data_IF_113567939317
#
_entry.id   IF_113567939317
#
_cell.length_a   1.000
_cell.length_b   1.000
_cell.length_c   1.000
_cell.angle_alpha   90.00
_cell.angle_beta   90.00
_cell.angle_gamma   90.00
#
_symmetry.space_group_name_H-M   'P 1'
#
loop_
_entity.id
_entity.type
_entity.pdbx_description
1 polymer ?
#
# COMPACT_ATOMS: atom_id res chain seq x y z
N UNK A 1 -27.20 0.12 12.31
CA UNK A 1 -25.63 1.12 12.06
C UNK A 1 -26.51 2.49 12.98
N UNK A 2 -25.86 2.94 14.01
CA UNK A 2 -26.07 3.67 15.39
C UNK A 2 -25.22 5.27 14.28
N UNK A 3 -26.48 6.15 14.34
CA UNK A 3 -26.12 7.24 14.45
C UNK A 3 -24.79 8.11 14.46
N UNK A 4 -24.49 7.87 15.77
CA UNK A 4 -23.47 8.22 16.07
C UNK A 4 -21.96 8.11 15.40
N UNK A 5 -22.50 6.83 14.69
CA UNK A 5 -21.09 6.36 13.34
C UNK A 5 -20.90 7.30 12.64
N UNK A 6 -21.70 7.50 11.59
CA UNK A 6 -22.12 8.49 10.83
C UNK A 6 -21.37 9.84 10.88
N UNK A 7 -21.79 10.46 11.61
CA UNK A 7 -21.56 11.49 12.32
C UNK A 7 -20.10 11.73 12.42
N UNK A 8 -19.26 10.72 13.03
CA UNK A 8 -17.71 10.13 13.39
C UNK A 8 -17.39 10.45 12.23
N UNK A 9 -17.51 9.62 10.77
CA UNK A 9 -17.00 9.62 9.77
C UNK A 9 -16.87 10.52 9.10
N UNK A 10 -17.82 11.16 9.08
CA UNK A 10 -18.28 12.85 8.42
C UNK A 10 -17.00 13.46 9.14
N UNK A 11 -16.97 13.17 10.69
CA UNK A 11 -16.02 13.97 11.22
C UNK A 11 -14.26 13.81 11.06
N UNK A 12 -14.28 12.80 10.86
CA UNK A 12 -13.18 12.24 10.22
C UNK A 12 -12.13 12.65 8.91
N UNK A 13 -13.03 12.33 8.20
CA UNK A 13 -13.02 12.46 6.55
C UNK A 13 -13.24 13.94 6.44
N UNK A 14 -13.97 15.18 6.73
CA UNK A 14 -14.30 16.39 6.99
C UNK A 14 -13.78 16.81 8.20
N UNK A 15 -13.61 16.46 8.91
CA UNK A 15 -12.80 17.09 10.24
C UNK A 15 -12.06 18.07 10.24
N UNK A 16 -10.78 17.95 9.65
CA UNK A 16 -9.53 19.20 9.33
C UNK A 16 -8.96 19.10 7.60
N UNK A 17 -10.26 19.37 6.26
CA UNK A 17 -9.92 19.16 5.42
C UNK A 17 -8.67 20.61 5.03
N UNK A 18 -8.75 21.62 5.96
CA UNK A 18 -7.85 22.71 6.20
C UNK A 18 -6.57 21.95 6.24
N UNK A 19 -6.11 21.08 6.78
CA UNK A 19 -4.66 20.79 7.10
C UNK A 19 -4.45 19.66 6.27
N UNK A 20 -5.43 18.69 5.91
CA UNK A 20 -5.41 17.71 4.86
C UNK A 20 -4.49 18.00 3.51
N UNK A 21 -5.13 19.19 3.24
CA UNK A 21 -5.00 20.05 1.92
C UNK A 21 -3.63 20.97 2.30
N UNK A 22 -3.56 21.33 3.29
CA UNK A 22 -2.19 22.14 4.00
C UNK A 22 -1.36 21.06 3.85
N UNK A 23 -1.13 19.88 4.40
CA UNK A 23 -0.31 18.67 3.99
C UNK A 23 -0.08 18.50 3.05
N UNK A 24 -1.23 17.82 1.68
CA UNK A 24 -1.19 17.57 0.54
C UNK A 24 -0.13 18.17 -0.31
N UNK A 25 -0.39 19.94 -0.29
CA UNK A 25 0.12 20.91 -0.45
C UNK A 25 1.39 20.77 -0.06
N UNK A 26 1.89 20.83 1.15
CA UNK A 26 3.22 20.93 1.32
C UNK A 26 4.00 19.63 0.69
N UNK A 27 3.27 18.17 0.86
CA UNK A 27 4.31 17.26 0.83
C UNK A 27 4.20 17.24 -0.77
N UNK A 28 3.52 17.95 -2.06
CA UNK A 28 3.59 17.97 -3.08
C UNK A 28 4.78 18.98 -3.22
N UNK A 29 4.77 20.22 -2.78
CA UNK A 29 5.35 21.09 -2.97
C UNK A 29 7.31 20.57 -2.62
N UNK A 30 7.64 19.76 -1.51
CA UNK A 30 8.20 19.38 -1.27
C UNK A 30 9.35 17.94 -2.38
N UNK A 31 8.13 17.26 -3.07
CA UNK A 31 8.32 15.43 -3.59
C UNK A 31 8.76 16.52 -4.67
N UNK A 32 8.28 16.93 -5.30
CA UNK A 32 7.69 17.43 -6.70
C UNK A 32 9.28 18.34 -7.23
N UNK A 33 9.73 18.72 -6.56
CA UNK A 33 11.35 20.00 -7.07
C UNK A 33 12.67 17.97 -6.64
N UNK A 34 12.21 17.28 -5.49
CA UNK A 34 12.86 16.71 -4.94
C UNK A 34 13.44 15.70 -6.33
N UNK A 35 12.02 15.07 -6.75
CA UNK A 35 12.06 13.91 -7.76
C UNK A 35 12.63 14.49 -8.65
N UNK A 36 12.35 15.95 -9.01
CA UNK A 36 12.72 16.21 -10.90
C UNK A 36 14.67 16.18 -10.48
N UNK A 37 15.10 16.84 -9.16
CA UNK A 37 16.17 17.35 -8.46
C UNK A 37 17.26 15.88 -8.87
N UNK A 38 16.81 14.78 -8.52
CA UNK A 38 17.59 13.55 -8.74
C UNK A 38 17.40 12.97 -9.44
N UNK A 39 16.41 13.24 -11.10
CA UNK A 39 16.53 12.83 -12.42
C UNK A 39 17.94 13.52 -12.82
N UNK A 40 17.61 15.24 -12.51
CA UNK A 40 18.89 15.59 -13.22
C UNK A 40 20.02 15.58 -13.29
N UNK A 41 20.16 14.98 -12.13
CA UNK A 41 21.51 14.71 -11.06
C UNK A 41 21.89 13.31 -12.01
N UNK A 42 20.91 12.53 -12.01
CA UNK A 42 21.13 11.04 -12.92
C UNK A 42 21.17 11.44 -14.03
N UNK A 43 20.91 12.23 -14.60
CA UNK A 43 20.73 12.62 -16.17
C UNK A 43 19.80 11.89 -17.36
N UNK A 44 18.89 11.71 -16.51
CA UNK A 44 17.41 11.04 -17.05
C UNK A 44 16.48 11.59 -16.56
N UNK A 45 15.66 11.14 -17.37
CA UNK A 45 13.91 12.25 -17.64
C UNK A 45 13.25 11.44 -16.39
N UNK A 46 12.40 12.52 -15.44
CA UNK A 46 11.62 12.58 -14.40
C UNK A 46 10.78 10.95 -14.58
N UNK A 47 9.91 10.82 -15.92
CA UNK A 47 9.62 9.70 -16.14
C UNK A 47 10.14 8.64 -15.92
N UNK A 48 11.81 8.42 -16.29
CA UNK A 48 12.46 6.97 -16.15
C UNK A 48 11.78 6.66 -14.17
N UNK A 49 12.24 7.67 -13.49
CA UNK A 49 12.02 7.47 -12.18
C UNK A 49 10.64 7.15 -12.01
N UNK A 50 9.68 7.47 -12.46
CA UNK A 50 8.44 6.93 -12.36
C UNK A 50 8.07 5.26 -12.57
N UNK A 51 8.59 5.36 -13.73
CA UNK A 51 8.91 3.52 -14.16
C UNK A 51 9.72 2.93 -13.55
N UNK A 52 10.94 3.34 -12.71
CA UNK A 52 11.99 2.87 -11.77
C UNK A 52 10.83 2.46 -10.73
N UNK A 53 10.33 3.24 -9.77
CA UNK A 53 9.70 2.81 -8.65
C UNK A 53 8.70 1.93 -9.15
N UNK A 54 7.71 1.75 -10.19
CA UNK A 54 6.62 0.77 -10.40
C UNK A 54 7.92 -0.37 -10.58
N UNK A 55 8.55 -0.72 -11.21
CA UNK A 55 9.41 -1.87 -11.26
C UNK A 55 9.78 -2.74 -10.64
N UNK A 56 10.16 -1.54 -9.76
CA UNK A 56 10.76 -1.49 -7.62
C UNK A 56 9.50 -2.49 -7.31
N UNK A 57 8.46 -2.00 -7.47
CA UNK A 57 7.14 -2.37 -6.60
C UNK A 57 6.65 -3.95 -7.09
N UNK A 58 6.93 -4.14 -8.24
CA UNK A 58 6.49 -5.28 -9.61
C UNK A 58 7.62 -6.63 -8.74
N UNK A 59 9.40 -5.92 -8.73
CA UNK A 59 9.82 -6.78 -8.33
C UNK A 59 9.97 -7.48 -6.21
N UNK A 60 9.55 -6.50 -5.79
CA UNK A 60 9.41 -6.62 -4.45
C UNK A 60 7.63 -7.76 -4.04
N UNK A 61 7.11 -7.88 -5.24
CA UNK A 61 6.23 -9.01 -4.94
C UNK A 61 6.86 -10.28 -5.51
N UNK A 62 7.68 -10.35 -5.89
CA UNK A 62 8.63 -11.57 -5.99
C UNK A 62 8.45 -12.49 -4.82
N UNK A 63 9.35 -12.18 -3.92
CA UNK A 63 9.71 -12.61 -2.47
C UNK A 63 8.21 -13.46 -1.83
N UNK A 64 7.15 -12.84 -2.25
CA UNK A 64 5.70 -13.41 -1.60
C UNK A 64 5.84 -14.50 -2.66
N UNK A 65 6.38 -15.42 -3.40
CA UNK A 65 6.21 -16.39 -4.16
C UNK A 65 7.51 -17.55 -3.49
N UNK A 66 8.27 -16.89 -2.56
CA UNK A 66 9.16 -18.11 -2.14
C UNK A 66 9.31 -18.47 -1.09
N UNK A 67 9.25 -19.76 -0.98
CA UNK A 67 9.00 -20.59 -0.11
C UNK A 67 7.54 -20.84 0.45
N UNK A 68 6.31 -20.71 -0.90
CA UNK A 68 5.14 -21.34 -0.13
C UNK A 68 4.89 -22.50 -0.70
N UNK A 69 3.23 -22.94 -0.39
CA UNK A 69 2.57 -23.45 -0.50
C UNK A 69 2.18 -24.12 -2.22
N UNK A 70 2.42 -24.88 -3.17
CA UNK A 70 1.68 -25.04 -4.27
C UNK A 70 0.31 -24.63 -5.01
N UNK A 71 -0.23 -24.51 -3.88
CA UNK A 71 -1.60 -24.16 -3.67
C UNK A 71 -1.51 -22.04 -4.06
N UNK A 72 -0.45 -21.95 -3.46
CA UNK A 72 -0.79 -20.09 -3.72
C UNK A 72 -0.09 -19.87 -5.15
N UNK A 73 0.52 -21.02 -5.74
CA UNK A 73 0.74 -20.85 -7.07
C UNK A 73 -0.38 -21.04 -8.43
N UNK A 74 -1.11 -22.13 -7.84
CA UNK A 74 -2.31 -21.98 -8.39
C UNK A 74 -3.00 -21.12 -8.15
N UNK A 75 -3.61 -20.65 -7.32
CA UNK A 75 -4.23 -19.58 -6.63
C UNK A 75 -4.02 -18.17 -7.51
N UNK A 76 -2.49 -17.81 -7.96
CA UNK A 76 -2.05 -16.72 -8.42
C UNK A 76 -2.15 -17.11 -10.11
N UNK A 77 -1.74 -18.23 -10.74
CA UNK A 77 -2.27 -18.73 -12.02
C UNK A 77 -3.84 -18.27 -12.63
N UNK A 78 -4.70 -18.82 -11.25
CA UNK A 78 -6.50 -18.60 -11.17
C UNK A 78 -6.61 -17.15 -11.51
N UNK A 79 -5.93 -16.17 -10.08
CA UNK A 79 -5.97 -15.21 -9.92
C UNK A 79 -5.86 -13.84 -11.30
N UNK A 80 -4.73 -14.53 -12.39
CA UNK A 80 -4.35 -14.34 -13.47
C UNK A 80 -5.12 -14.20 -14.15
N UNK A 81 -5.37 -15.66 -14.46
CA UNK A 81 -6.65 -16.08 -15.54
C UNK A 81 -7.87 -15.52 -15.25
N UNK A 82 -8.49 -14.73 -13.94
CA UNK A 82 -9.93 -14.29 -14.36
C UNK A 82 -9.24 -12.47 -14.61
N UNK A 83 -8.24 -12.47 -14.09
CA UNK A 83 -7.70 -10.61 -14.02
C UNK A 83 -7.94 -9.86 -15.98
N UNK A 84 -7.23 -11.46 -16.51
CA UNK A 84 -7.18 -11.72 -18.08
C UNK A 84 -8.12 -11.73 -18.32
N UNK A 85 -9.09 -12.81 -18.03
CA UNK A 85 -10.23 -13.46 -19.15
C UNK A 85 -11.62 -12.77 -18.89
N UNK A 86 -11.93 -12.39 -17.49
CA UNK A 86 -13.08 -11.31 -17.09
C UNK A 86 -13.56 -10.08 -17.93
N UNK A 87 -12.65 -9.68 -17.86
CA UNK A 87 -12.71 -8.18 -18.77
C UNK A 87 -13.42 -8.61 -20.12
N UNK A 88 -13.50 -9.83 -21.08
CA UNK A 88 -13.61 -10.24 -22.07
C UNK A 88 -15.85 -10.16 -21.90
N UNK A 89 -15.84 -10.78 -20.80
CA UNK A 89 -17.64 -10.73 -20.36
C UNK A 89 -18.17 -9.47 -19.82
N UNK A 90 -17.30 -8.46 -18.98
CA UNK A 90 -17.81 -6.97 -18.66
C UNK A 90 -16.83 -6.18 -18.57
N UNK A 91 -17.09 -5.20 -19.21
CA UNK A 91 -15.95 -3.60 -18.99
C UNK A 91 -16.33 -2.47 -17.67
N UNK A 92 -17.68 -3.21 -17.33
CA UNK A 92 -17.99 -2.25 -16.24
C UNK A 92 -17.72 -2.45 -15.03
N UNK A 93 -16.90 -3.63 -14.45
CA UNK A 93 -16.46 -4.13 -13.03
C UNK A 93 -15.19 -4.17 -13.34
N UNK A 94 -14.29 -3.45 -12.59
CA UNK A 94 -12.20 -3.95 -12.76
C UNK A 94 -12.23 -5.45 -11.92
N UNK A 95 -11.51 -5.96 -13.18
CA UNK A 95 -11.09 -7.35 -12.58
C UNK A 95 -10.26 -7.66 -11.35
N UNK A 96 -9.71 -6.64 -10.95
CA UNK A 96 -9.19 -7.07 -10.01
C UNK A 96 -9.78 -6.89 -8.80
N UNK A 97 -11.03 -6.28 -8.63
CA UNK A 97 -11.90 -6.34 -7.61
C UNK A 97 -12.77 -8.07 -7.39
N UNK A 98 -13.30 -8.56 -8.61
CA UNK A 98 -13.72 -9.52 -8.78
C UNK A 98 -12.81 -10.79 -8.69
N UNK A 99 -11.22 -10.59 -9.03
CA UNK A 99 -10.71 -11.93 -8.63
C UNK A 99 -10.55 -11.89 -7.13
N UNK A 100 -9.89 -10.67 -6.01
CA UNK A 100 -10.00 -10.88 -4.97
C UNK A 100 -11.02 -11.28 -4.44
N UNK A 101 -12.68 -10.80 -5.07
CA UNK A 101 -13.89 -11.43 -4.18
C UNK A 101 -13.90 -13.23 -4.20
N UNK A 102 -13.59 -13.55 -5.59
CA UNK A 102 -13.62 -14.82 -6.16
C UNK A 102 -12.53 -16.05 -4.87
N UNK A 103 -11.45 -15.42 -5.05
CA UNK A 103 -10.36 -16.05 -4.51
C UNK A 103 -10.70 -15.89 -2.83
N UNK A 104 -10.83 -14.72 -2.31
CA UNK A 104 -11.10 -14.83 -1.04
C UNK A 104 -12.13 -16.27 -0.94
N UNK A 105 -13.40 -15.92 -1.34
CA UNK A 105 -14.39 -16.64 -1.41
C UNK A 105 -14.03 -17.90 -1.28
N UNK A 106 -13.30 -18.29 -2.23
CA UNK A 106 -12.78 -19.56 -2.44
C UNK A 106 -12.01 -20.31 -1.26
N UNK A 107 -11.19 -19.63 -0.82
CA UNK A 107 -10.05 -19.43 0.56
C UNK A 107 -11.02 -19.76 1.50
N UNK A 108 -11.57 -19.05 2.09
CA UNK A 108 -12.78 -19.11 2.94
C UNK A 108 -13.62 -20.74 3.26
N UNK A 109 -14.03 -20.66 2.08
CA UNK A 109 -15.08 -21.81 1.63
C UNK A 109 -14.12 -22.99 1.61
N UNK A 110 -13.01 -23.17 1.33
CA UNK A 110 -12.21 -24.40 0.99
C UNK A 110 -11.13 -24.06 2.19
N UNK A 111 -11.32 -23.60 2.62
CA UNK A 111 -10.29 -24.17 4.06
C UNK A 111 -8.67 -24.04 3.66
N UNK A 112 -8.47 -23.06 3.18
CA UNK A 112 -7.06 -23.13 1.87
C UNK A 112 -6.20 -22.23 2.93
N UNK A 113 -5.05 -23.21 3.47
CA UNK A 113 -4.41 -22.77 4.07
C UNK A 113 -2.93 -22.34 2.97
N UNK A 114 -3.23 -21.24 2.87
CA UNK A 114 -2.60 -19.70 2.36
C UNK A 114 -2.24 -18.85 3.25
N UNK A 115 -1.14 -18.10 2.81
CA UNK A 115 -0.59 -16.61 3.35
C UNK A 115 -1.43 -15.84 3.01
N UNK A 116 -2.15 -15.33 4.39
CA UNK A 116 -3.54 -14.41 4.05
C UNK A 116 -3.02 -12.77 4.46
N UNK A 117 -3.09 -12.04 3.94
CA UNK A 117 -3.49 -10.27 4.67
C UNK A 117 -3.23 -10.05 5.78
N UNK A 118 -4.23 -11.14 6.48
CA UNK A 118 -4.29 -10.60 7.55
C UNK A 118 -3.11 -11.10 9.18
N UNK A 119 -2.44 -12.14 8.09
CA UNK A 119 -1.23 -12.68 9.10
C UNK A 119 -0.17 -11.86 8.70
N UNK A 120 -0.33 -11.12 7.89
CA UNK A 120 1.09 -10.13 7.40
C UNK A 120 0.52 -8.88 8.51
N UNK A 121 -0.04 -8.46 9.28
CA UNK A 121 0.02 -7.46 10.00
C UNK A 121 -1.62 -7.04 10.54
N UNK A 122 -1.35 -6.26 11.89
CA UNK A 122 -3.04 -6.01 12.61
C UNK A 122 -3.40 -5.10 11.94
N UNK A 123 -4.43 -5.60 11.35
CA UNK A 123 -5.81 -4.08 10.40
C UNK A 123 -5.89 -3.45 11.81
N UNK A 124 -6.02 -1.85 11.54
CA UNK A 124 -6.22 -1.21 12.40
C UNK A 124 -8.00 -0.91 12.85
N UNK A 125 -7.85 -1.44 13.62
CA UNK A 125 -9.30 -1.78 14.39
C UNK A 125 -9.68 -0.25 15.38
N UNK A 126 -8.68 0.83 15.61
CA UNK A 126 -9.21 2.00 16.44
C UNK A 126 -9.01 3.03 15.27
N UNK A 127 -9.54 4.69 15.82
CA UNK A 127 -9.21 5.14 14.90
C UNK A 127 -7.42 6.08 15.38
N UNK A 128 -6.49 6.36 13.95
CA UNK A 128 -5.54 6.43 14.11
C UNK A 128 -4.76 7.94 15.47
N UNK A 129 -4.50 7.57 16.44
CA UNK A 129 -4.18 8.64 17.49
C UNK A 129 -2.82 8.81 17.38
N UNK A 130 -2.84 10.47 17.67
CA UNK A 130 -1.20 10.78 17.80
C UNK A 130 -0.35 10.25 18.83
N UNK A 131 0.27 9.00 18.37
CA UNK A 131 1.35 8.26 19.30
C UNK A 131 3.35 8.95 18.76
N UNK A 132 2.88 9.53 20.09
CA UNK A 132 4.47 9.92 20.53
C UNK A 132 5.67 8.32 20.31
N UNK A 133 6.36 8.01 19.56
CA UNK A 133 7.38 7.34 19.75
C UNK A 133 7.79 6.67 21.12
N UNK A 134 7.12 5.25 20.56
CA UNK A 134 7.70 4.67 22.64
C UNK A 134 9.30 4.01 22.20
N UNK A 135 10.28 4.96 21.53
CA UNK A 135 11.91 4.45 21.62
C UNK A 135 12.18 5.10 22.43
N UNK A 136 13.25 5.02 23.03
CA UNK A 136 14.23 5.64 24.04
C UNK A 136 15.18 6.61 23.30
N UNK A 137 14.93 8.15 23.62
CA UNK A 137 15.49 9.15 22.92
C UNK A 137 16.92 9.36 23.51
N UNK A 138 17.70 8.12 22.75
CA UNK A 138 18.68 8.77 23.36
C UNK A 138 19.90 8.90 22.66
N UNK A 139 20.96 9.02 22.53
CA UNK A 139 22.24 8.92 21.23
C UNK A 139 22.61 7.85 20.35
N UNK A 140 22.70 6.94 21.09
CA UNK A 140 22.23 5.45 19.84
C UNK A 140 21.31 5.25 19.31
N UNK A 141 20.62 5.54 19.75
CA UNK A 141 18.74 5.68 18.63
C UNK A 141 19.49 7.25 17.82
N UNK A 142 19.35 7.43 18.15
CA UNK A 142 20.01 9.08 17.24
C UNK A 142 20.84 8.65 16.44
N UNK A 143 21.98 7.74 16.30
CA UNK A 143 23.37 7.40 15.54
C UNK A 143 23.03 6.58 14.83
N UNK A 144 22.11 5.63 14.58
CA UNK A 144 21.17 4.58 14.18
C UNK A 144 20.03 5.17 12.96
N UNK A 145 19.09 6.29 13.46
CA UNK A 145 18.09 7.09 12.44
C UNK A 145 18.91 7.80 11.52
N UNK A 146 19.92 8.40 12.36
CA UNK A 146 20.38 9.58 11.39
C UNK A 146 21.52 9.07 10.03
N UNK A 147 21.22 8.04 9.85
CA UNK A 147 22.19 7.60 8.53
C UNK A 147 20.59 7.98 7.42
N UNK A 148 19.53 7.32 8.09
CA UNK A 148 18.52 7.17 7.14
C UNK A 148 17.57 8.60 7.09
N UNK A 149 17.58 9.00 7.77
CA UNK A 149 16.90 10.05 7.89
C UNK A 149 18.24 11.56 7.40
N UNK A 150 19.52 11.48 6.82
CA UNK A 150 20.07 11.98 6.24
C UNK A 150 20.05 12.01 4.88
N UNK A 151 19.45 10.97 4.32
CA UNK A 151 19.64 10.26 3.50
C UNK A 151 18.24 11.07 2.11
N UNK A 152 16.85 11.07 3.52
CA UNK A 152 15.73 11.82 3.31
C UNK A 152 15.79 13.22 3.19
#
# INVERSE_FOLDING_TARGET
>A
MNANTLTKLRQDWLGNIRADLLAGLVVALALIPEAIAFSIIAGVDPKVGLYASFSIAVITALPELIGVTWLTYLMVAGGLAIIYLFPYITTAIPSPLVTIIILTALTMYFGLDVRAVKDMGQLPDTLPVFLLPDIPLTFETLKIIFPVSAGV
#
